data_IF_341163665251
#
_entry.id   IF_341163665251
#
_cell.length_a   1.000
_cell.length_b   1.000
_cell.length_c   1.000
_cell.angle_alpha   90.00
_cell.angle_beta   90.00
_cell.angle_gamma   90.00
#
_symmetry.space_group_name_H-M   'P 1'
#
loop_
_entity.id
_entity.type
_entity.pdbx_description
1 polymer ?
#
# COMPACT_ATOMS: atom_id res chain seq x y z
N UNK A 1 9.28 -8.31 -11.34
CA UNK A 1 10.61 -8.28 -10.78
C UNK A 1 10.99 -6.68 -10.98
N UNK A 2 10.99 -5.98 -12.41
CA UNK A 2 11.85 -4.74 -12.16
C UNK A 2 10.79 -3.85 -11.62
N UNK A 3 9.44 -4.03 -11.83
CA UNK A 3 8.72 -3.17 -11.34
C UNK A 3 8.32 -3.37 -9.41
N UNK A 4 8.90 -4.66 -8.97
CA UNK A 4 8.82 -4.68 -7.99
C UNK A 4 9.49 -3.56 -7.29
N UNK A 5 10.75 -3.80 -7.48
CA UNK A 5 11.98 -2.60 -7.28
C UNK A 5 11.73 -1.65 -7.18
N UNK A 6 10.92 -1.10 -8.04
CA UNK A 6 10.61 0.13 -8.16
C UNK A 6 9.56 0.50 -6.89
N UNK A 7 8.66 -0.40 -6.72
CA UNK A 7 7.50 0.10 -5.72
C UNK A 7 8.24 0.24 -4.54
N UNK A 8 9.16 -1.29 -4.15
CA UNK A 8 9.77 -0.96 -2.84
C UNK A 8 10.48 0.19 -2.39
N UNK A 9 11.11 0.89 -3.69
CA UNK A 9 11.91 2.04 -3.18
C UNK A 9 11.06 3.08 -3.86
N UNK A 10 10.32 3.13 -3.78
CA UNK A 10 9.12 4.38 -3.64
C UNK A 10 8.65 4.18 -2.42
N UNK A 11 7.42 3.06 -1.98
CA UNK A 11 7.51 2.95 -0.44
C UNK A 11 8.32 3.61 0.78
N UNK A 12 9.71 2.68 0.27
CA UNK A 12 10.70 3.33 1.12
C UNK A 12 10.75 4.56 1.20
N UNK A 13 11.12 5.41 0.87
CA UNK A 13 11.29 6.89 0.33
C UNK A 13 9.91 7.46 1.13
N UNK A 14 8.65 6.92 0.46
CA UNK A 14 7.30 7.70 1.22
C UNK A 14 6.90 7.27 2.78
N UNK A 15 7.43 5.99 3.20
CA UNK A 15 7.43 5.79 5.07
C UNK A 15 8.58 6.69 4.99
N UNK A 16 9.50 7.30 4.74
CA UNK A 16 10.47 7.51 5.51
C UNK A 16 10.22 9.47 5.53
N UNK A 17 9.47 9.64 4.75
CA UNK A 17 9.03 10.97 4.32
C UNK A 17 7.55 11.26 5.09
N UNK A 18 6.85 10.26 4.86
CA UNK A 18 5.43 10.43 5.62
C UNK A 18 4.93 9.63 6.34
N UNK A 19 6.00 8.42 6.79
CA UNK A 19 5.19 7.56 7.83
C UNK A 19 5.04 7.66 9.11
N UNK A 20 5.87 9.34 9.62
CA UNK A 20 5.07 9.71 11.01
C UNK A 20 3.96 10.57 10.74
N UNK A 21 3.31 10.46 9.64
CA UNK A 21 2.07 11.41 9.63
C UNK A 21 1.07 10.53 9.71
N UNK A 22 1.61 8.93 9.68
CA UNK A 22 0.32 8.20 9.41
C UNK A 22 0.09 7.56 10.85
N UNK A 23 -1.00 7.23 10.85
CA UNK A 23 -1.26 6.66 12.44
C UNK A 23 -1.11 4.91 12.17
N UNK A 24 -0.72 4.90 13.42
CA UNK A 24 0.14 3.21 13.44
C UNK A 24 -0.84 2.05 12.75
N UNK A 25 -2.06 2.17 12.49
CA UNK A 25 -2.89 1.74 12.21
C UNK A 25 -2.90 1.22 10.69
N UNK A 26 -2.71 2.65 10.30
CA UNK A 26 -2.28 2.07 8.49
C UNK A 26 -1.19 2.10 8.20
N UNK A 27 0.30 2.58 8.99
CA UNK A 27 1.59 2.50 8.72
C UNK A 27 1.85 0.99 8.78
N UNK A 28 0.93 0.52 9.94
CA UNK A 28 1.41 -1.14 9.92
C UNK A 28 1.18 -2.35 8.58
N UNK A 29 -0.18 -1.99 7.94
CA UNK A 29 0.16 -2.95 7.29
C UNK A 29 0.64 -2.52 5.30
N UNK A 30 1.22 -0.95 5.51
CA UNK A 30 2.50 -0.41 4.51
C UNK A 30 3.38 -1.74 4.56
N UNK A 31 4.14 -1.64 6.11
CA UNK A 31 5.63 -2.06 6.51
C UNK A 31 4.85 -3.68 5.84
N UNK A 32 4.29 -3.87 6.27
CA UNK A 32 4.13 -5.70 6.43
C UNK A 32 4.08 -6.01 4.59
N UNK A 33 3.10 -5.40 4.07
CA UNK A 33 3.11 -5.25 2.21
C UNK A 33 4.44 -5.01 1.79
N UNK A 34 5.40 -4.06 2.23
CA UNK A 34 6.55 -4.15 1.97
C UNK A 34 7.91 -5.42 1.91
N UNK A 35 7.35 -5.35 3.40
CA UNK A 35 8.20 -6.68 3.69
C UNK A 35 8.01 -7.91 2.65
N UNK A 36 6.21 -8.25 2.63
CA UNK A 36 6.36 -9.23 1.90
C UNK A 36 6.67 -9.25 0.57
N UNK A 37 6.79 -7.99 -0.29
CA UNK A 37 7.08 -7.66 -1.22
C UNK A 37 8.55 -7.70 -1.75
N UNK A 38 9.17 -7.54 -0.78
CA UNK A 38 11.01 -7.56 -0.15
C UNK A 38 11.10 -9.17 -0.30
N UNK A 39 10.17 -9.61 0.36
CA UNK A 39 10.88 -11.90 0.50
C UNK A 39 10.38 -12.29 -1.24
N UNK A 40 9.29 -12.12 -1.66
CA UNK A 40 8.81 -12.14 -2.83
C UNK A 40 9.57 -11.96 -3.67
N UNK A 41 10.49 -10.31 -3.95
CA UNK A 41 10.95 -10.00 -5.02
C UNK A 41 12.42 -10.74 -4.36
N UNK A 42 12.91 -11.04 -3.67
CA UNK A 42 14.11 -11.97 -3.13
C UNK A 42 14.37 -13.31 -3.88
N UNK A 43 12.99 -14.16 -3.50
CA UNK A 43 12.61 -15.36 -3.76
C UNK A 43 12.55 -15.69 -5.24
N UNK A 44 12.06 -14.30 -6.00
CA UNK A 44 11.94 -14.48 -7.29
C UNK A 44 10.48 -15.36 -7.27
N UNK A 45 9.55 -15.25 -7.33
CA UNK A 45 8.05 -15.77 -7.07
C UNK A 45 6.97 -14.84 -7.03
N UNK A 46 7.25 -14.45 -8.81
CA UNK A 46 5.83 -13.92 -9.25
C UNK A 46 5.01 -13.90 -8.61
N UNK A 47 4.28 -14.86 -8.22
CA UNK A 47 2.49 -15.11 -7.64
C UNK A 47 2.55 -14.18 -6.40
N UNK A 48 3.59 -14.19 -5.58
CA UNK A 48 3.50 -13.36 -4.26
C UNK A 48 3.95 -11.98 -4.18
N UNK A 49 5.05 -11.82 -5.50
CA UNK A 49 5.25 -10.54 -6.32
C UNK A 49 3.84 -9.43 -5.94
N UNK A 50 2.79 -9.96 -6.93
CA UNK A 50 2.03 -10.14 -7.78
C UNK A 50 1.06 -9.61 -6.82
N UNK A 51 0.58 -10.65 -5.83
CA UNK A 51 -0.25 -10.63 -4.75
C UNK A 51 0.40 -9.35 -3.73
N UNK A 52 1.27 -9.36 -2.99
CA UNK A 52 2.19 -8.39 -1.96
C UNK A 52 2.38 -6.84 -3.09
N UNK A 53 2.42 -6.83 -3.97
CA UNK A 53 2.20 -5.68 -4.86
C UNK A 53 0.69 -4.84 -4.84
N UNK A 54 -0.04 -5.61 -5.03
CA UNK A 54 -1.47 -5.11 -4.94
C UNK A 54 -1.68 -5.16 -3.16
N UNK A 55 -1.50 -6.01 -2.07
CA UNK A 55 -1.66 -5.65 -1.09
C UNK A 55 -1.07 -4.09 -0.52
N UNK A 56 0.18 -4.29 -0.84
CA UNK A 56 0.82 -2.57 -0.82
C UNK A 56 0.34 -1.73 -1.45
N UNK A 57 -0.74 -1.54 -2.37
CA UNK A 57 -1.16 -0.48 -3.43
C UNK A 57 -2.61 -0.13 -1.86
N UNK A 58 -3.31 -1.19 -1.54
CA UNK A 58 -3.83 -1.10 -0.99
C UNK A 58 -3.88 -0.72 -0.18
N UNK A 59 -2.81 -0.87 1.06
CA UNK A 59 -2.79 -0.15 1.78
C UNK A 59 -2.60 1.37 1.73
N UNK A 60 -1.47 1.96 0.94
CA UNK A 60 -1.68 3.25 0.43
C UNK A 60 -2.75 3.69 -0.13
N UNK A 61 -3.63 3.00 -0.56
CA UNK A 61 -4.53 3.84 -0.43
C UNK A 61 -5.45 4.25 0.72
N UNK A 62 -5.92 3.23 1.61
CA UNK A 62 -6.68 3.82 2.82
C UNK A 62 -5.55 4.59 3.46
N UNK A 63 -4.20 4.54 3.47
CA UNK A 63 -3.44 5.42 4.06
C UNK A 63 -3.91 6.46 3.59
N UNK A 64 -3.57 6.84 2.40
CA UNK A 64 -3.92 8.26 1.90
C UNK A 64 -5.24 9.00 1.86
N UNK A 65 -6.13 8.34 1.98
CA UNK A 65 -7.75 7.99 2.22
C UNK A 65 -7.96 9.59 4.10
N UNK A 66 -6.83 8.89 4.98
CA UNK A 66 -6.67 9.99 6.23
C UNK A 66 -6.01 11.02 6.07
N UNK A 67 -4.88 10.70 5.06
CA UNK A 67 -3.94 12.38 5.17
C UNK A 67 -4.79 13.15 4.50
N UNK A 68 -6.22 12.61 3.50
CA UNK A 68 -7.04 13.65 2.82
C UNK A 68 -7.81 14.13 3.97
N UNK A 69 -8.50 13.14 4.97
CA UNK A 69 -9.58 13.71 5.96
C UNK A 69 -8.69 14.53 7.29
N UNK A 70 -7.73 14.52 7.29
CA UNK A 70 -6.82 15.38 8.41
C UNK A 70 -6.14 16.40 7.80
N UNK A 71 -6.65 16.59 6.76
CA UNK A 71 -5.57 18.16 6.34
C UNK A 71 -6.29 18.44 4.39
N UNK A 72 -6.74 19.16 4.66
CA UNK A 72 -8.01 19.95 3.31
C UNK A 72 -6.98 19.86 2.77
N UNK A 73 -6.48 19.37 1.18
CA UNK A 73 -6.08 19.65 0.23
C UNK A 73 -5.23 19.33 0.42
N UNK A 74 -4.43 18.19 -0.37
CA UNK A 74 -2.98 17.64 -1.11
C UNK A 74 -1.84 19.02 -1.61
N UNK A 75 -0.69 19.26 -1.06
CA UNK A 75 0.16 19.96 -1.47
C UNK A 75 0.95 19.22 -1.80
N UNK A 76 1.36 18.43 -3.14
CA UNK A 76 2.21 17.98 -3.95
C UNK A 76 2.53 16.29 -3.66
N UNK A 77 1.98 15.47 -2.98
CA UNK A 77 2.33 14.01 -2.85
C UNK A 77 2.29 13.54 -4.10
N UNK A 78 3.20 12.78 -4.55
CA UNK A 78 3.06 12.00 -5.82
C UNK A 78 2.28 10.67 -5.44
N UNK A 79 1.18 10.39 -5.21
CA UNK A 79 0.53 8.99 -5.01
C UNK A 79 1.39 8.06 -5.83
N UNK A 80 1.68 6.97 -5.69
CA UNK A 80 2.03 5.90 -6.74
C UNK A 80 2.07 5.92 -7.35
N UNK A 81 1.98 6.42 -8.68
CA UNK A 81 1.57 6.21 -9.88
C UNK A 81 1.58 5.27 -10.63
N UNK A 82 0.54 4.01 -10.46
CA UNK A 82 0.78 3.04 -11.22
C UNK A 82 0.43 3.48 -12.72
N UNK A 83 1.73 2.83 -13.13
CA UNK A 83 1.83 2.78 -14.47
C UNK A 83 0.94 2.41 -15.06
N UNK A 84 -0.28 2.78 -16.20
CA UNK A 84 -1.31 2.86 -16.35
C UNK A 84 -1.70 1.58 -17.23
N UNK A 85 -3.24 0.61 -16.74
CA UNK A 85 -3.47 0.06 -18.02
C UNK A 85 -4.96 -0.12 -17.46
N UNK A 86 -5.84 0.36 -18.61
CA UNK A 86 -7.00 0.91 -18.23
C UNK A 86 -8.44 -0.12 -18.48
N UNK A 87 -8.54 -0.74 -17.98
CA UNK A 87 -9.73 -1.49 -18.10
C UNK A 87 -10.64 -2.06 -16.62
N UNK A 88 -11.81 -1.65 -16.91
CA UNK A 88 -12.97 -0.87 -17.35
C UNK A 88 -14.03 -1.69 -16.62
N UNK A 89 -14.98 -0.77 -16.11
CA UNK A 89 -16.06 -0.88 -15.63
C UNK A 89 -16.79 -2.11 -14.17
N UNK A 90 -17.32 -1.28 -13.56
CA UNK A 90 -18.48 -1.86 -12.81
C UNK A 90 -17.74 -2.70 -11.36
N UNK A 91 -19.10 -2.35 -10.66
CA UNK A 91 -18.68 -2.90 -9.12
C UNK A 91 -18.16 -2.22 -7.73
N UNK A 92 -18.78 -1.29 -7.28
CA UNK A 92 -18.87 -1.86 -5.46
C UNK A 92 -18.38 -2.69 -5.41
N UNK A 93 -16.59 -3.11 -4.62
CA UNK A 93 -16.47 -3.59 -3.06
C UNK A 93 -16.24 -2.63 -2.50
N UNK A 94 -17.01 -2.35 -1.55
CA UNK A 94 -17.34 -1.72 0.03
C UNK A 94 -17.16 -2.89 0.64
N UNK A 95 -16.04 -3.93 0.55
CA UNK A 95 -15.99 -4.75 1.82
C UNK A 95 -14.45 -5.44 1.76
N UNK A 96 -13.95 -4.01 2.40
CA UNK A 96 -12.61 -4.41 3.50
C UNK A 96 -13.51 -4.53 4.66
N UNK A 97 -14.53 -5.56 5.12
CA UNK A 97 -14.15 -5.93 6.56
C UNK A 97 -12.58 -6.64 6.65
N UNK A 98 -12.23 -5.74 7.42
CA UNK A 98 -10.99 -5.63 8.42
C UNK A 98 -11.59 -6.56 9.33
N UNK A 99 -11.42 -7.86 9.67
CA UNK A 99 -12.46 -8.29 10.79
C UNK A 99 -11.98 -8.48 11.74
N UNK A 100 -12.28 -7.50 12.63
CA UNK A 100 -12.18 -7.18 14.48
C UNK A 100 -10.88 -8.05 14.79
N UNK A 101 -9.79 -7.30 15.48
CA UNK A 101 -9.18 -7.98 16.75
C UNK A 101 -9.46 -9.08 17.60
N UNK A 102 -8.78 -9.85 17.19
CA UNK A 102 -8.27 -11.21 18.03
C UNK A 102 -6.96 -11.07 18.92
N UNK A 103 -6.66 -10.22 19.85
CA UNK A 103 -5.77 -10.73 20.76
C UNK A 103 -6.59 -11.43 21.51
N UNK A 104 -5.46 -12.37 21.30
CA UNK A 104 -5.98 -13.98 21.95
C UNK A 104 -4.90 -14.38 23.19
N UNK A 105 -4.29 -13.77 24.19
CA UNK A 105 -3.29 -14.37 25.05
C UNK A 105 -2.47 -15.18 24.88
#
# INVERSE_FOLDING_TARGET
INGADALIFSTEKQLKEFGDKLSADKKAPIEAGLEKLKAAHLSRNFADIDAASAELQAAWNVASEEMYKDGGQPQGGEQPQADGQPQGGGDNVTDVDFEEVKEEK
#
